data_IF_528216435601
#
_entry.id   IF_528216435601
#
_cell.length_a   1.000
_cell.length_b   1.000
_cell.length_c   1.000
_cell.angle_alpha   90.00
_cell.angle_beta   90.00
_cell.angle_gamma   90.00
#
_symmetry.space_group_name_H-M   'P 1'
#
loop_
_entity.id
_entity.type
_entity.pdbx_description
1 polymer ?
#
# COMPACT_ATOMS: atom_id res chain seq x y z
N UNK A 1 10.26 32.94 2.73
CA UNK A 1 9.54 32.21 1.65
C UNK A 1 9.73 30.40 1.80
N UNK A 2 11.34 30.07 1.97
CA UNK A 2 11.45 28.83 2.79
C UNK A 2 10.47 28.12 3.77
N UNK A 3 9.82 29.05 4.72
CA UNK A 3 9.35 28.76 6.55
C UNK A 3 7.69 28.28 5.44
N UNK A 4 7.42 29.18 4.69
CA UNK A 4 6.24 29.06 4.28
C UNK A 4 5.79 27.53 3.64
N UNK A 5 6.64 27.12 2.35
CA UNK A 5 7.12 26.07 1.26
C UNK A 5 6.83 24.77 2.53
N UNK A 6 7.45 25.18 3.40
CA UNK A 6 8.09 23.82 4.78
C UNK A 6 6.54 23.29 5.46
N UNK A 7 5.90 24.71 5.96
CA UNK A 7 4.24 24.62 6.58
C UNK A 7 3.48 23.67 5.34
N UNK A 8 3.22 24.08 4.31
CA UNK A 8 2.68 23.70 3.00
C UNK A 8 3.23 22.56 3.23
N UNK A 9 3.94 21.78 2.96
CA UNK A 9 4.65 20.64 2.80
C UNK A 9 3.88 19.77 4.13
N UNK A 10 4.24 19.99 4.83
CA UNK A 10 3.80 19.37 6.39
C UNK A 10 1.93 19.19 6.48
N UNK A 11 1.28 20.34 6.16
CA UNK A 11 -0.16 20.66 5.97
C UNK A 11 -0.64 19.30 4.88
N UNK A 12 -0.06 19.62 3.83
CA UNK A 12 -0.24 18.34 2.87
C UNK A 12 0.52 17.10 3.27
N UNK A 13 0.96 16.57 3.99
CA UNK A 13 1.76 15.24 4.67
C UNK A 13 1.11 14.81 5.09
N UNK A 14 0.31 15.91 6.33
CA UNK A 14 -0.74 15.19 7.43
C UNK A 14 -2.15 14.94 6.69
N UNK A 15 -2.48 16.27 5.32
CA UNK A 15 -3.68 15.61 5.17
C UNK A 15 -4.07 14.34 4.43
N UNK A 16 -2.62 14.22 3.68
CA UNK A 16 -2.51 12.93 3.03
C UNK A 16 -2.44 11.88 3.74
N UNK A 17 -2.09 11.70 4.93
CA UNK A 17 -1.86 10.87 6.01
C UNK A 17 -3.46 10.60 6.01
N UNK A 18 -4.16 11.29 6.30
CA UNK A 18 -5.86 11.17 7.05
C UNK A 18 -6.60 10.60 6.40
N UNK A 19 -6.00 11.45 4.97
CA UNK A 19 -6.85 10.63 3.39
C UNK A 19 -6.56 8.86 3.40
N UNK A 20 -5.02 8.65 3.20
CA UNK A 20 -4.77 7.47 3.19
C UNK A 20 -5.43 6.49 4.40
N UNK A 21 -5.63 7.06 5.67
CA UNK A 21 -6.52 6.63 6.26
C UNK A 21 -7.92 5.97 6.06
N UNK A 22 -8.25 7.13 6.03
CA UNK A 22 -10.14 7.22 5.60
C UNK A 22 -10.20 5.94 4.08
N UNK A 23 -9.11 6.21 3.09
CA UNK A 23 -8.97 5.57 2.06
C UNK A 23 -9.01 3.66 2.17
N UNK A 24 -7.76 3.54 3.38
CA UNK A 24 -7.74 1.90 3.43
C UNK A 24 -9.03 1.59 4.61
N UNK A 25 -9.78 2.27 5.29
CA UNK A 25 -10.93 1.69 5.78
C UNK A 25 -11.79 1.65 4.92
N UNK A 26 -12.36 2.57 4.15
CA UNK A 26 -13.01 1.88 2.70
C UNK A 26 -12.60 0.41 1.81
N UNK A 27 -11.04 0.18 1.39
CA UNK A 27 -10.49 -0.63 0.85
C UNK A 27 -10.78 -2.02 1.37
N UNK A 28 -10.43 -1.97 3.15
CA UNK A 28 -10.81 -2.63 4.19
C UNK A 28 -12.35 -3.01 3.97
N UNK A 29 -13.33 -2.51 3.96
CA UNK A 29 -15.00 -2.70 3.86
C UNK A 29 -15.32 -3.21 2.46
N UNK A 30 -14.61 -3.00 1.39
CA UNK A 30 -14.83 -3.19 0.11
C UNK A 30 -14.67 -4.91 -0.02
N UNK A 31 -12.69 -5.03 0.51
CA UNK A 31 -12.75 -6.15 0.66
C UNK A 31 -13.21 -7.38 1.56
N UNK A 32 -14.34 -7.28 2.52
CA UNK A 32 -15.21 -7.74 3.23
C UNK A 32 -16.18 -8.12 2.27
N UNK A 33 -16.96 -6.97 1.58
CA UNK A 33 -18.03 -7.26 0.75
C UNK A 33 -17.51 -8.35 -0.90
N UNK A 34 -16.67 -8.94 -1.09
CA UNK A 34 -16.39 -9.33 -1.94
C UNK A 34 -16.33 -11.15 -1.47
N UNK A 35 -16.84 -11.40 -2.44
CA UNK A 35 -16.92 -12.99 -2.36
C UNK A 35 -15.64 -13.74 -2.28
N UNK A 36 -15.66 -14.63 -1.40
CA UNK A 36 -14.94 -15.62 -0.72
C UNK A 36 -13.69 -16.36 -2.08
N UNK A 37 -12.81 -15.96 -1.90
CA UNK A 37 -11.74 -16.53 -3.38
C UNK A 37 -10.87 -15.62 -3.98
N UNK A 38 -9.86 -16.06 -4.28
CA UNK A 38 -8.46 -16.01 -4.63
C UNK A 38 -7.99 -14.01 -4.87
N UNK A 39 -9.58 -13.42 -5.44
CA UNK A 39 -9.58 -12.13 -5.71
C UNK A 39 -9.93 -11.41 -4.55
N UNK A 40 -10.13 -12.10 -3.38
CA UNK A 40 -10.22 -11.80 -1.83
C UNK A 40 -8.89 -11.32 -1.18
N UNK A 41 -8.18 -12.52 -1.43
CA UNK A 41 -6.56 -12.89 -0.75
C UNK A 41 -6.11 -11.51 -1.19
N UNK A 42 -6.29 -11.48 -2.59
CA UNK A 42 -5.06 -10.27 -3.43
C UNK A 42 -5.42 -9.21 -2.81
N UNK A 43 -7.08 -8.77 -2.95
CA UNK A 43 -7.14 -7.35 -2.41
C UNK A 43 -7.19 -7.17 -0.86
N UNK A 44 -6.74 -8.29 -0.26
CA UNK A 44 -6.17 -8.04 0.90
C UNK A 44 -4.76 -7.74 1.69
N UNK A 45 -4.33 -8.57 0.35
CA UNK A 45 -3.19 -8.16 0.63
C UNK A 45 -2.23 -6.87 -0.12
N UNK A 46 -3.27 -6.18 -0.72
CA UNK A 46 -2.86 -4.70 -1.60
C UNK A 46 -3.13 -3.80 0.00
N UNK A 47 -4.58 -3.87 0.70
CA UNK A 47 -5.02 -3.43 1.97
C UNK A 47 -3.81 -3.32 2.56
N UNK A 48 -3.15 -4.51 2.98
CA UNK A 48 -2.22 -4.45 4.26
C UNK A 48 -1.05 -3.77 3.85
N UNK A 49 0.00 -4.12 2.24
CA UNK A 49 0.55 -3.21 1.58
C UNK A 49 0.37 -1.66 1.86
N UNK A 50 -0.79 -1.06 1.56
CA UNK A 50 -1.09 0.50 1.95
C UNK A 50 -1.42 0.52 3.14
N UNK A 51 -1.77 -0.16 3.88
CA UNK A 51 -1.53 0.44 5.49
C UNK A 51 -0.27 -0.02 5.93
N UNK A 52 1.15 -0.58 5.51
CA UNK A 52 2.19 -0.38 5.37
C UNK A 52 2.82 0.85 5.56
N UNK A 53 2.40 0.89 4.02
CA UNK A 53 2.86 2.22 2.98
C UNK A 53 2.68 3.16 4.24
N UNK A 54 1.21 3.15 4.54
CA UNK A 54 0.70 4.59 5.25
C UNK A 54 1.36 4.71 6.78
N UNK A 55 1.91 3.61 7.32
CA UNK A 55 2.77 4.11 8.48
C UNK A 55 3.64 4.53 8.50
N UNK A 56 4.32 4.23 7.21
CA UNK A 56 5.68 4.22 7.13
C UNK A 56 6.01 6.55 6.35
N UNK A 57 4.45 6.44 5.38
CA UNK A 57 4.22 8.36 5.67
C UNK A 57 3.66 8.64 6.48
N UNK A 58 3.22 8.55 8.10
CA UNK A 58 2.87 8.69 8.98
C UNK A 58 4.28 8.94 9.85
N UNK A 59 5.06 8.13 9.24
CA UNK A 59 6.66 8.27 10.20
C UNK A 59 7.54 9.34 9.85
N UNK A 60 7.77 10.02 8.45
CA UNK A 60 8.15 10.55 8.10
C UNK A 60 7.35 12.36 8.33
N UNK A 61 6.28 12.05 8.52
CA UNK A 61 5.50 13.25 9.05
C UNK A 61 5.98 13.94 10.33
N UNK A 62 5.79 12.63 11.45
CA UNK A 62 6.46 12.75 12.63
C UNK A 62 8.09 13.46 12.89
N UNK A 63 8.63 12.61 11.54
CA UNK A 63 10.54 13.11 11.96
C UNK A 63 10.69 14.81 11.30
N UNK A 64 9.10 15.05 9.99
CA UNK A 64 9.51 16.43 10.02
C UNK A 64 8.55 17.62 11.27
N UNK A 65 7.92 16.75 11.92
CA UNK A 65 7.43 17.65 12.96
C UNK A 65 8.69 17.47 14.29
N UNK A 66 9.52 16.67 14.32
CA UNK A 66 10.44 16.35 15.24
C UNK A 66 11.96 16.87 15.33
N UNK A 67 12.37 17.04 13.78
CA UNK A 67 13.83 17.61 13.22
C UNK A 67 14.10 18.59 13.89
N UNK A 68 13.41 19.60 14.07
CA UNK A 68 14.05 20.72 14.72
C UNK A 68 14.16 20.66 16.52
N UNK A 69 13.07 19.91 17.32
CA UNK A 69 13.19 19.70 18.62
C UNK A 69 13.90 18.07 18.96
N UNK A 70 14.24 17.35 18.46
CA UNK A 70 14.51 16.35 18.80
C UNK A 70 15.27 15.25 17.85
N UNK A 71 16.75 15.15 17.29
CA UNK A 71 17.52 14.44 16.34
C UNK A 71 17.89 13.25 16.66
N UNK A 72 17.74 12.82 17.61
CA UNK A 72 17.82 11.16 18.26
C UNK A 72 16.60 10.73 17.51
N UNK A 73 15.35 11.23 18.09
CA UNK A 73 13.90 10.40 17.74
C UNK A 73 13.80 10.80 16.25
N UNK A 74 14.09 11.76 15.21
CA UNK A 74 14.07 12.35 14.29
C UNK A 74 14.65 10.97 13.50
N UNK A 75 15.98 10.19 13.54
CA UNK A 75 16.74 9.47 12.67
C UNK A 75 15.90 8.13 13.47
N UNK A 76 15.45 7.75 14.50
CA UNK A 76 15.00 6.67 14.47
C UNK A 76 13.45 6.79 13.61
N UNK A 77 12.76 7.78 13.24
CA UNK A 77 11.93 7.93 12.14
C UNK A 77 11.66 7.93 11.18
N UNK A 78 13.09 8.10 11.04
CA UNK A 78 13.67 8.04 9.77
C UNK A 78 13.97 6.81 8.64
N UNK A 79 14.45 6.20 9.75
CA UNK A 79 14.80 4.59 9.41
C UNK A 79 13.30 4.04 9.59
N UNK A 80 12.80 3.91 10.11
CA UNK A 80 11.23 3.51 10.52
C UNK A 80 10.43 4.11 9.19
N UNK A 81 10.61 4.90 8.62
CA UNK A 81 10.31 5.17 6.93
C UNK A 81 10.38 4.18 5.89
N UNK A 82 12.01 4.49 6.10
CA UNK A 82 12.66 3.53 5.63
C UNK A 82 12.43 1.98 4.91
N UNK A 83 11.97 1.64 6.34
CA UNK A 83 11.84 0.41 6.70
C UNK A 83 10.66 0.24 6.20
N UNK A 84 9.52 0.62 6.35
CA UNK A 84 8.05 0.09 5.97
C UNK A 84 7.71 0.44 4.78
N UNK A 85 8.30 1.36 3.98
CA UNK A 85 7.95 1.92 2.42
C UNK A 85 9.38 0.36 1.65
N UNK A 86 9.76 0.12 2.42
CA UNK A 86 10.96 -1.09 1.47
C UNK A 86 10.17 -2.28 1.53
N UNK A 87 9.21 -2.57 3.10
CA UNK A 87 8.55 -3.84 3.54
C UNK A 87 7.02 -3.78 1.96
N UNK A 88 6.64 -2.15 1.94
CA UNK A 88 5.45 -1.97 1.20
C UNK A 88 6.43 -2.33 0.20
N UNK A 89 6.62 -2.19 -0.34
CA UNK A 89 7.64 -2.50 -2.40
C UNK A 89 7.64 -4.01 -2.13
N UNK A 90 8.20 -4.79 -1.36
CA UNK A 90 8.50 -5.81 -1.26
C UNK A 90 7.08 -6.50 -1.60
N UNK A 91 5.89 -6.25 -1.18
CA UNK A 91 4.66 -7.00 -1.13
C UNK A 91 3.70 -6.60 -2.16
N UNK A 92 4.05 -5.36 -2.49
CA UNK A 92 3.47 -4.83 -3.86
C UNK A 92 4.31 -5.56 -5.02
N UNK A 93 5.64 -5.88 -5.21
CA UNK A 93 6.33 -7.13 -5.92
C UNK A 93 5.57 -8.30 -5.72
N UNK A 94 5.46 -8.86 -4.65
CA UNK A 94 5.08 -10.09 -4.64
C UNK A 94 3.32 -10.39 -5.32
N UNK A 95 2.60 -9.25 -4.32
CA UNK A 95 1.17 -8.94 -5.35
C UNK A 95 1.06 -9.24 -6.63
N UNK A 96 2.10 -8.29 -7.32
CA UNK A 96 2.53 -8.02 -8.60
C UNK A 96 2.44 -9.76 -9.48
N UNK A 97 3.30 -10.27 -8.69
CA UNK A 97 3.52 -11.44 -9.25
C UNK A 97 2.33 -12.79 -9.10
N UNK A 98 1.55 -12.46 -8.22
CA UNK A 98 0.29 -13.31 -8.00
C UNK A 98 -0.25 -12.93 -9.10
N UNK A 99 -1.02 -11.52 -9.51
CA UNK A 99 -1.54 -11.45 -10.12
C UNK A 99 -1.29 -11.46 -11.44
N UNK A 100 0.12 -11.19 -12.61
CA UNK A 100 0.43 -12.01 -13.33
C UNK A 100 0.41 -13.72 -13.33
N UNK A 101 0.63 -14.07 -12.24
CA UNK A 101 0.03 -16.05 -12.93
C UNK A 101 -1.39 -16.11 -12.70
N UNK A 102 -2.17 -15.22 -12.18
CA UNK A 102 -3.93 -15.42 -11.84
C UNK A 102 -4.32 -15.31 -13.26
N UNK A 103 -4.25 -14.30 -14.24
CA UNK A 103 -4.36 -13.98 -15.42
C UNK A 103 -4.35 -15.88 -16.05
N UNK A 104 -2.94 -16.21 -16.18
CA UNK A 104 -2.25 -17.76 -16.71
C UNK A 104 -3.11 -18.76 -16.17
N UNK A 105 -3.79 -18.67 -15.03
CA UNK A 105 -4.45 -20.20 -14.49
C UNK A 105 -6.23 -19.67 -14.67
N UNK A 106 -6.57 -18.42 -15.34
CA UNK A 106 -8.13 -18.73 -16.08
C UNK A 106 -7.77 -18.94 -17.43
N UNK A 107 -6.55 -18.39 -18.17
CA UNK A 107 -6.75 -18.60 -19.39
C UNK A 107 -6.24 -20.05 -20.23
N UNK A 108 -5.70 -20.58 -19.81
CA UNK A 108 -5.47 -22.04 -20.05
C UNK A 108 -6.45 -23.03 -19.92
N UNK A 109 -7.65 -23.08 -18.65
CA UNK A 109 -8.48 -23.97 -18.83
C UNK A 109 -9.60 -23.84 -20.04
N UNK A 110 -9.87 -22.57 -20.41
CA UNK A 110 -10.53 -22.05 -21.23
C UNK A 110 -10.05 -22.13 -23.22
N UNK A 111 -8.71 -22.38 -22.96
CA UNK A 111 -8.33 -23.01 -24.28
C UNK A 111 -8.39 -24.85 -24.47
N UNK A 112 -7.87 -25.11 -23.30
CA UNK A 112 -8.77 -26.20 -23.23
C UNK A 112 -10.07 -26.75 -23.33
N UNK A 113 -10.97 -26.44 -22.79
CA UNK A 113 -12.28 -26.37 -23.31
C UNK A 113 -12.87 -25.46 -25.07
N UNK A 114 -12.19 -24.69 -25.60
CA UNK A 114 -12.58 -24.47 -26.92
C UNK A 114 -12.17 -25.62 -27.59
N UNK A 115 -10.53 -26.60 -27.26
CA UNK A 115 -10.31 -27.29 -28.09
C UNK A 115 -10.99 -28.44 -27.92
N UNK A 116 -11.80 -29.42 -26.63
CA UNK A 116 -12.55 -30.04 -26.80
C UNK A 116 -14.08 -29.75 -27.51
N UNK A 117 -14.13 -29.13 -27.74
CA UNK A 117 -15.94 -28.74 -28.42
C UNK A 117 -15.65 -28.86 -30.03
N UNK A 118 -14.19 -29.19 -30.55
CA UNK A 118 -14.02 -28.99 -32.11
C UNK A 118 -13.43 -30.53 -32.20
N UNK A 119 -13.31 -31.01 -31.60
CA UNK A 119 -12.74 -32.52 -31.69
C UNK A 119 -14.31 -33.36 -31.96
#
# INVERSE_FOLDING_TARGET
>A
MEETILLIAQVSASLTTILGAVALFYVIQAVRSLLPGELRKIMMLSAVAFGVALLGLSSMTVFHLLEESSHEIAEVMEFFWYLLMFLALLIFCYESWQIASFGKRITEPLEKFGKKKRS
#
